data_IF_752325542489
#
_entry.id   IF_752325542489
#
_cell.length_a   1.000
_cell.length_b   1.000
_cell.length_c   1.000
_cell.angle_alpha   90.00
_cell.angle_beta   90.00
_cell.angle_gamma   90.00
#
_symmetry.space_group_name_H-M   'P 1'
#
loop_
_entity.id
_entity.type
_entity.pdbx_description
1 polymer ?
#
# COMPACT_ATOMS: atom_id res chain seq x y z
N UNK A 1 -2.63 -8.25 20.13
CA UNK A 1 -1.60 -7.66 18.78
C UNK A 1 -2.32 -6.32 19.16
N UNK A 2 -0.88 -5.51 18.44
CA UNK A 2 -0.86 -3.94 17.51
C UNK A 2 -0.84 -3.88 15.96
N UNK A 3 -1.82 -3.61 15.60
CA UNK A 3 -1.77 -3.50 13.99
C UNK A 3 -2.45 -1.66 13.23
N UNK A 4 -1.74 -1.83 12.59
CA UNK A 4 -1.77 -0.43 12.18
C UNK A 4 -1.62 -0.61 10.37
N UNK A 5 -2.66 0.34 9.77
CA UNK A 5 -2.59 0.79 8.52
C UNK A 5 -1.67 1.67 7.86
N UNK A 6 -1.06 1.48 7.03
CA UNK A 6 -0.07 2.32 6.33
C UNK A 6 -0.52 4.01 6.06
N UNK A 7 -0.57 3.68 4.49
CA UNK A 7 -1.40 5.10 4.35
C UNK A 7 -2.32 6.01 4.69
N UNK A 8 -1.98 7.00 5.24
CA UNK A 8 -2.64 8.00 5.82
C UNK A 8 -2.50 8.16 6.95
N UNK A 9 -2.07 6.90 7.86
CA UNK A 9 -2.17 6.01 9.21
C UNK A 9 -0.72 6.55 9.62
N UNK A 10 0.50 5.71 9.07
CA UNK A 10 1.97 5.87 9.71
C UNK A 10 2.39 6.66 8.36
N UNK A 11 2.22 6.33 6.97
CA UNK A 11 2.85 7.65 6.49
C UNK A 11 1.52 8.69 5.88
N UNK A 12 2.00 9.89 5.86
CA UNK A 12 1.67 10.96 5.62
C UNK A 12 1.33 11.22 4.62
N UNK A 13 -0.17 10.76 3.64
CA UNK A 13 -0.34 10.61 2.15
C UNK A 13 -0.45 9.28 1.61
N UNK A 14 -0.68 9.47 0.45
CA UNK A 14 -1.30 7.64 -0.23
C UNK A 14 0.12 7.85 -1.09
N UNK A 15 0.96 6.41 -0.44
CA UNK A 15 2.23 6.15 -0.99
C UNK A 15 2.05 5.45 -2.54
N UNK A 16 0.93 4.72 -3.10
CA UNK A 16 0.98 4.77 -4.05
C UNK A 16 0.77 5.70 -5.39
N UNK A 17 -0.17 6.82 -5.03
CA UNK A 17 0.06 7.56 -5.86
C UNK A 17 1.33 8.91 -5.54
N UNK A 18 2.13 8.27 -4.42
CA UNK A 18 3.53 9.54 -4.43
C UNK A 18 4.10 9.17 -5.38
N UNK A 19 4.55 7.37 -5.67
CA UNK A 19 4.86 6.46 -6.39
C UNK A 19 5.10 7.00 -7.88
N UNK A 20 3.61 7.05 -8.01
CA UNK A 20 3.10 7.28 -9.65
C UNK A 20 3.55 8.70 -9.67
N UNK A 21 3.42 9.92 -8.64
CA UNK A 21 4.13 11.02 -8.87
C UNK A 21 5.64 10.53 -9.36
N UNK A 22 6.20 10.05 -8.84
CA UNK A 22 8.08 9.98 -8.57
C UNK A 22 8.39 9.31 -10.07
N UNK A 23 7.61 8.36 -10.27
CA UNK A 23 7.53 7.79 -11.69
C UNK A 23 7.42 9.00 -12.98
N UNK A 24 6.08 9.89 -12.64
CA UNK A 24 5.98 10.80 -13.79
C UNK A 24 7.08 11.96 -13.43
N UNK A 25 7.61 12.51 -12.64
CA UNK A 25 8.63 13.32 -12.77
C UNK A 25 10.07 12.48 -13.44
N UNK A 26 10.17 11.37 -13.15
CA UNK A 26 11.36 10.71 -13.66
C UNK A 26 11.38 10.50 -15.48
N UNK A 27 9.91 10.30 -16.03
CA UNK A 27 9.66 10.11 -16.86
C UNK A 27 8.13 10.22 -17.46
N UNK A 28 8.01 11.62 -17.61
CA UNK A 28 7.41 12.22 -17.99
C UNK A 28 6.50 11.71 -19.50
N UNK A 29 7.38 11.60 -20.32
CA UNK A 29 7.13 10.85 -21.83
C UNK A 29 6.35 9.72 -21.22
N UNK A 30 6.59 8.85 -20.89
CA UNK A 30 6.58 7.19 -20.56
C UNK A 30 5.14 7.01 -20.13
N UNK A 31 5.62 7.92 -18.68
CA UNK A 31 3.99 7.40 -18.02
C UNK A 31 2.73 8.42 -18.45
N UNK A 32 3.21 9.33 -19.10
CA UNK A 32 2.22 10.25 -19.66
C UNK A 32 0.89 9.35 -20.95
N UNK A 33 1.52 8.69 -21.48
CA UNK A 33 0.60 7.63 -22.08
C UNK A 33 0.23 6.67 -21.27
N UNK A 34 0.42 6.77 -20.32
CA UNK A 34 -0.85 5.65 -19.09
C UNK A 34 -1.43 6.32 -18.19
N UNK A 35 -1.68 7.69 -18.50
CA UNK A 35 -2.35 8.52 -17.35
C UNK A 35 -3.30 8.29 -17.69
N UNK A 36 -4.36 8.58 -18.83
CA UNK A 36 -5.64 9.01 -19.26
C UNK A 36 -5.93 7.20 -18.79
N UNK A 37 -5.58 6.17 -18.83
CA UNK A 37 -6.21 5.23 -18.64
C UNK A 37 -5.82 4.80 -17.30
N UNK A 38 -5.12 5.45 -16.33
CA UNK A 38 -4.49 4.97 -15.53
C UNK A 38 -5.90 5.70 -14.22
N UNK A 39 -5.98 6.77 -14.94
CA UNK A 39 -6.99 7.51 -14.07
C UNK A 39 -8.09 7.47 -14.50
N UNK A 40 -9.04 6.82 -15.50
CA UNK A 40 -9.98 6.38 -15.74
C UNK A 40 -10.13 5.16 -15.10
N UNK A 41 -9.59 4.15 -15.26
CA UNK A 41 -10.01 2.84 -14.20
C UNK A 41 -9.88 3.49 -12.39
N UNK A 42 -9.16 4.16 -11.87
CA UNK A 42 -9.38 4.44 -10.86
C UNK A 42 -10.73 5.39 -10.40
N UNK A 43 -10.72 6.12 -11.58
CA UNK A 43 -12.08 6.68 -10.88
C UNK A 43 -13.18 6.01 -11.07
N UNK A 44 -13.22 4.84 -12.14
CA UNK A 44 -14.31 3.75 -12.46
C UNK A 44 -14.40 3.21 -11.17
N UNK A 45 -13.70 2.94 -10.30
CA UNK A 45 -13.06 1.84 -8.97
C UNK A 45 -13.99 2.90 -7.84
N UNK A 46 -13.26 4.03 -7.69
CA UNK A 46 -13.46 4.87 -6.63
C UNK A 46 -15.13 5.09 -7.01
N UNK A 47 -15.76 5.30 -7.71
CA UNK A 47 -17.39 5.29 -8.09
C UNK A 47 -17.75 3.77 -8.32
N UNK A 48 -16.74 2.56 -7.91
CA UNK A 48 -17.76 1.28 -7.35
C UNK A 48 -18.43 1.11 -8.83
N UNK A 49 -17.96 1.38 -9.90
CA UNK A 49 -18.44 0.90 -11.54
C UNK A 49 -17.86 -0.47 -11.85
N UNK A 50 -16.36 -0.37 -11.66
CA UNK A 50 -15.48 -1.61 -11.45
C UNK A 50 -15.06 -2.19 -10.55
N UNK A 51 -14.94 -3.38 -10.04
CA UNK A 51 -14.43 -4.36 -8.83
C UNK A 51 -12.74 -4.27 -9.53
N UNK A 52 -12.05 -4.51 -8.11
CA UNK A 52 -10.94 -4.26 -7.68
C UNK A 52 -9.93 -5.40 -9.00
N UNK A 53 -10.83 -6.52 -9.01
CA UNK A 53 -10.61 -7.92 -10.00
C UNK A 53 -10.43 -7.36 -11.64
N UNK A 54 -11.32 -6.61 -12.04
CA UNK A 54 -11.53 -5.56 -12.93
C UNK A 54 -10.45 -4.74 -13.37
N UNK A 55 -9.75 -4.02 -12.54
CA UNK A 55 -9.30 -2.94 -12.38
C UNK A 55 -7.63 -3.86 -12.87
N UNK A 56 -7.25 -4.75 -11.91
CA UNK A 56 -6.06 -5.57 -12.00
C UNK A 56 -6.18 -6.55 -14.07
N UNK A 57 -7.21 -6.88 -14.21
CA UNK A 57 -7.41 -7.57 -15.39
C UNK A 57 -7.33 -6.70 -16.80
N UNK A 58 -7.85 -5.47 -16.27
CA UNK A 58 -7.77 -4.30 -17.55
C UNK A 58 -6.64 -3.35 -17.59
N UNK A 59 -6.23 -3.32 -16.02
CA UNK A 59 -5.32 -2.83 -16.38
C UNK A 59 -3.85 -2.89 -15.60
N UNK A 60 -3.48 -4.52 -15.48
CA UNK A 60 -2.18 -5.00 -15.07
C UNK A 60 -1.11 -4.89 -16.21
N UNK A 61 -1.58 -5.19 -16.92
CA UNK A 61 -0.52 -5.25 -18.63
C UNK A 61 -0.09 -3.60 -18.90
N UNK A 62 -0.98 -2.65 -18.72
CA UNK A 62 -0.04 -1.38 -18.48
C UNK A 62 1.01 -1.26 -17.31
N UNK A 63 0.64 -1.35 -16.13
CA UNK A 63 1.99 -2.03 -14.94
C UNK A 63 2.97 -2.72 -15.68
N UNK A 64 2.94 -3.76 -16.38
CA UNK A 64 3.52 -4.46 -16.94
C UNK A 64 5.11 -3.82 -18.04
N UNK A 65 3.84 -3.12 -19.14
CA UNK A 65 4.65 -2.66 -20.35
C UNK A 65 5.29 -1.18 -19.54
N UNK A 66 4.82 -0.46 -18.58
CA UNK A 66 5.48 0.64 -17.80
C UNK A 66 6.89 -0.13 -17.33
N UNK A 67 6.92 -1.36 -16.41
CA UNK A 67 7.99 -2.06 -15.33
C UNK A 67 8.68 -2.61 -16.16
N UNK A 68 8.69 -3.02 -17.12
CA UNK A 68 10.05 -3.69 -17.83
C UNK A 68 10.82 -2.82 -18.46
N UNK A 69 10.28 -1.27 -18.88
CA UNK A 69 11.12 -0.10 -19.20
C UNK A 69 12.23 0.18 -17.54
N UNK A 70 12.08 -0.24 -16.81
CA UNK A 70 12.81 0.01 -15.64
C UNK A 70 12.90 -1.22 -14.85
N UNK A 71 12.89 -2.74 -15.22
CA UNK A 71 13.12 -3.48 -14.08
C UNK A 71 14.09 -3.42 -13.81
N UNK A 72 15.56 -3.52 -14.35
CA UNK A 72 16.56 -3.66 -13.64
C UNK A 72 17.10 -2.80 -12.71
N UNK A 73 16.29 -1.56 -12.42
CA UNK A 73 16.50 -0.44 -11.96
C UNK A 73 15.52 -0.07 -10.62
N UNK A 74 14.28 -0.92 -10.72
CA UNK A 74 12.88 -0.68 -9.86
C UNK A 74 13.20 -0.35 -8.54
N UNK A 75 14.42 -1.75 -7.96
CA UNK A 75 14.36 -1.52 -6.71
C UNK A 75 15.25 -0.46 -6.16
N UNK A 76 16.42 -0.03 -7.07
CA UNK A 76 17.24 1.44 -6.62
C UNK A 76 16.09 2.36 -6.78
N UNK A 77 14.78 2.52 -7.41
CA UNK A 77 14.17 3.67 -7.54
C UNK A 77 12.91 3.50 -6.42
N UNK A 78 12.75 2.38 -5.95
CA UNK A 78 12.18 2.16 -4.74
C UNK A 78 12.70 2.53 -3.54
N UNK A 79 14.24 2.53 -3.54
CA UNK A 79 14.87 2.92 -2.28
C UNK A 79 14.83 4.33 -2.33
N UNK A 80 14.85 5.23 -3.41
CA UNK A 80 15.28 6.69 -4.03
C UNK A 80 13.94 7.50 -3.73
N UNK A 81 12.99 6.26 -4.25
CA UNK A 81 11.71 6.83 -3.74
C UNK A 81 11.33 7.35 -2.14
N UNK A 82 11.99 6.39 -1.14
CA UNK A 82 11.95 6.17 -0.02
C UNK A 82 13.23 7.09 0.70
N UNK A 83 13.99 7.48 -0.52
CA UNK A 83 14.88 8.63 0.49
C UNK A 83 14.36 10.15 0.27
N UNK A 84 13.13 10.30 -0.53
CA UNK A 84 12.59 11.66 -0.54
C UNK A 84 11.60 11.62 0.40
N UNK A 85 10.86 10.50 0.59
CA UNK A 85 9.54 10.13 1.54
C UNK A 85 9.52 9.74 2.66
N UNK A 86 10.54 8.99 3.12
CA UNK A 86 10.42 8.58 4.56
C UNK A 86 10.06 9.98 5.73
N UNK A 87 10.54 11.34 5.04
CA UNK A 87 10.35 12.87 6.24
C UNK A 87 8.53 12.54 6.23
N UNK A 88 7.78 11.59 5.27
CA UNK A 88 6.58 11.89 5.87
C UNK A 88 6.06 10.51 6.84
N UNK A 89 6.51 9.72 7.25
CA UNK A 89 6.07 9.18 8.50
C UNK A 89 6.02 9.85 9.59
N UNK A 90 4.70 9.45 10.09
CA UNK A 90 3.98 10.84 11.00
C UNK A 90 4.93 10.70 12.53
N UNK A 91 5.27 11.51 13.34
CA UNK A 91 5.87 11.96 14.36
C UNK A 91 4.89 10.66 15.64
N UNK A 92 4.01 10.55 15.14
CA UNK A 92 2.85 10.22 16.24
C UNK A 92 3.36 8.69 16.43
N UNK A 93 3.63 7.77 15.58
CA UNK A 93 4.08 6.59 14.81
C UNK A 93 5.62 6.11 15.44
N UNK A 94 6.46 7.09 15.09
CA UNK A 94 7.75 6.76 15.35
C UNK A 94 8.08 6.88 17.32
N UNK A 95 6.53 7.85 17.43
CA UNK A 95 6.68 7.89 18.90
C UNK A 95 6.08 6.66 19.73
N UNK A 96 5.36 5.73 19.27
CA UNK A 96 4.61 4.38 20.04
C UNK A 96 5.09 3.39 19.38
N UNK A 97 5.69 3.41 18.35
CA UNK A 97 6.33 2.07 17.45
C UNK A 97 6.92 0.82 18.30
N UNK A 98 6.50 -0.21 17.76
CA UNK A 98 7.41 -1.24 18.63
C UNK A 98 7.58 -2.33 17.28
N UNK A 99 8.76 -3.07 17.67
CA UNK A 99 9.18 -4.37 16.82
C UNK A 99 8.32 -5.37 16.29
N UNK A 100 7.24 -5.64 17.49
CA UNK A 100 6.34 -6.63 17.13
C UNK A 100 4.97 -5.55 16.46
N UNK A 101 4.77 -4.46 16.30
CA UNK A 101 3.74 -4.19 15.22
C UNK A 101 3.39 -4.85 14.19
N UNK A 102 2.33 -4.87 13.60
CA UNK A 102 1.82 -5.56 12.30
C UNK A 102 1.51 -4.25 11.60
N UNK A 103 1.81 -4.10 10.13
CA UNK A 103 1.45 -3.18 9.32
C UNK A 103 0.68 -4.06 8.23
N UNK A 104 -0.79 -3.80 7.94
CA UNK A 104 -1.80 -4.58 7.07
C UNK A 104 -1.88 -3.17 6.10
N UNK A 105 -1.53 -3.00 4.85
CA UNK A 105 -1.76 -2.15 3.73
C UNK A 105 -2.30 -2.60 2.74
N UNK A 106 -2.37 -1.72 1.87
CA UNK A 106 -2.81 -2.32 0.11
C UNK A 106 -1.79 -2.13 -0.47
N UNK A 107 -0.49 -1.13 0.22
CA UNK A 107 1.08 -1.00 -0.45
C UNK A 107 1.72 -2.42 -1.23
N UNK A 108 2.18 -2.30 -2.15
CA UNK A 108 2.93 -3.12 -2.90
C UNK A 108 4.16 -3.56 -1.62
N UNK A 109 3.94 -4.85 -1.48
CA UNK A 109 5.44 -5.55 -0.69
C UNK A 109 6.93 -4.85 -1.17
N UNK A 110 7.01 -5.02 -2.36
CA UNK A 110 8.54 -4.22 -2.94
C UNK A 110 8.42 -2.81 -2.19
N UNK A 111 7.56 -2.21 -2.27
CA UNK A 111 7.86 -0.68 -1.67
C UNK A 111 7.60 -0.99 -0.21
N UNK A 112 6.59 -1.43 0.29
CA UNK A 112 6.20 -1.45 1.48
C UNK A 112 7.38 -2.37 2.72
N UNK A 113 8.42 -3.03 2.33
CA UNK A 113 8.70 -3.82 2.80
C UNK A 113 10.63 -2.79 3.35
N UNK A 114 10.78 -2.45 2.19
CA UNK A 114 12.07 -1.37 2.35
C UNK A 114 12.22 -0.69 3.48
N UNK A 115 10.26 0.24 3.54
CA UNK A 115 10.18 0.64 4.38
C UNK A 115 9.85 0.50 6.00
N UNK A 116 9.38 -0.74 5.77
CA UNK A 116 9.49 -1.56 6.94
C UNK A 116 10.50 -1.72 7.59
N UNK A 117 11.67 -2.37 6.92
CA UNK A 117 12.90 -2.18 7.30
C UNK A 117 13.74 -1.13 7.67
N UNK A 118 13.53 0.03 7.29
CA UNK A 118 14.05 1.16 7.91
C UNK A 118 13.55 1.74 9.26
N UNK A 119 12.47 0.69 9.60
CA UNK A 119 11.46 1.24 10.99
C UNK A 119 11.68 0.49 11.67
N UNK A 120 12.27 -0.78 11.33
CA UNK A 120 12.21 -2.25 12.20
C UNK A 120 11.68 -2.69 12.25
N UNK A 121 10.78 -2.93 11.74
CA UNK A 121 9.28 -3.52 11.51
C UNK A 121 9.53 -4.76 11.14
N UNK A 122 9.22 -6.22 11.43
CA UNK A 122 9.14 -7.24 10.78
C UNK A 122 7.97 -8.04 10.44
N UNK A 123 6.75 -7.65 10.39
CA UNK A 123 5.71 -8.25 10.50
C UNK A 123 5.12 -7.12 10.04
N UNK A 124 4.71 -7.70 8.50
CA UNK A 124 3.44 -6.49 7.51
C UNK A 124 2.62 -7.38 6.88
N UNK A 125 1.73 -7.42 6.40
CA UNK A 125 0.33 -7.68 4.94
C UNK A 125 0.25 -7.13 4.22
N UNK A 126 0.39 -7.27 2.92
CA UNK A 126 0.48 -5.97 2.19
C UNK A 126 0.23 -7.02 0.96
N UNK A 127 -0.20 -6.03 -0.39
CA UNK A 127 -0.50 -6.58 -1.80
C UNK A 127 0.90 -6.89 -2.28
N UNK A 128 0.73 -8.35 -2.86
CA UNK A 128 2.10 -8.23 -3.34
C UNK A 128 1.87 -8.13 -5.33
N UNK A 129 2.59 -7.50 -5.80
CA UNK A 129 2.97 -6.99 -7.18
C UNK A 129 4.24 -7.74 -7.81
N UNK A 130 4.54 -8.92 -9.15
CA UNK A 130 5.56 -8.76 -9.08
C UNK A 130 5.63 -7.59 -10.55
N UNK A 131 6.15 -6.99 -10.36
CA UNK A 131 6.65 -5.48 -10.78
C UNK A 131 7.54 -5.59 -12.51
N UNK A 132 8.35 -7.13 -12.76
CA UNK A 132 8.59 -7.85 -13.54
C UNK A 132 7.92 -8.58 -14.65
N UNK A 133 6.81 -8.95 -13.91
CA UNK A 133 5.64 -9.39 -15.33
C UNK A 133 4.86 -9.21 -14.91
N UNK A 134 4.45 -7.91 -13.93
CA UNK A 134 3.34 -6.92 -14.16
C UNK A 134 1.88 -7.43 -13.50
N UNK A 135 2.17 -9.14 -13.01
CA UNK A 135 1.27 -9.80 -12.08
C UNK A 135 0.88 -9.51 -10.96
N UNK A 136 0.03 -9.45 -10.21
CA UNK A 136 -0.34 -8.61 -8.89
C UNK A 136 -1.34 -10.59 -8.93
N UNK A 137 -0.43 -10.53 -7.82
CA UNK A 137 -0.73 -12.15 -7.36
C UNK A 137 -1.45 -11.89 -5.75
N UNK A 138 -1.73 -10.73 -5.15
CA UNK A 138 -2.41 -10.75 -3.97
C UNK A 138 -2.56 -8.98 -4.14
N UNK A 139 -4.42 -8.93 -3.54
CA UNK A 139 -3.98 -7.49 -2.91
C UNK A 139 -5.07 -7.34 -1.62
N UNK A 140 -4.35 -6.35 -0.88
CA UNK A 140 -4.94 -6.61 0.55
C UNK A 140 -5.33 -4.61 0.92
N UNK A 141 -6.43 -5.37 0.19
CA UNK A 141 -7.62 -4.26 0.73
C UNK A 141 -9.19 -4.90 1.01
N UNK A 142 -9.73 -3.57 1.87
CA UNK A 142 -11.29 -4.06 2.57
C UNK A 142 -11.23 -5.44 3.33
N UNK A 143 -12.12 -5.95 2.67
CA UNK A 143 -12.41 -7.15 3.46
C UNK A 143 -11.33 -8.39 2.98
N UNK A 144 -10.49 -8.22 2.05
CA UNK A 144 -8.91 -8.91 1.85
C UNK A 144 -7.88 -8.87 2.82
N UNK A 145 -7.94 -7.54 3.80
CA UNK A 145 -7.32 -7.77 4.68
C UNK A 145 -7.71 -8.41 5.89
N UNK A 146 -8.77 -8.52 6.04
CA UNK A 146 -9.30 -9.67 7.49
C UNK A 146 -8.80 -11.09 6.82
N UNK A 147 -9.04 -11.63 5.74
CA UNK A 147 -9.08 -12.88 5.02
C UNK A 147 -7.12 -12.88 5.21
N UNK A 148 -6.54 -12.13 4.64
CA UNK A 148 -5.00 -12.56 4.63
C UNK A 148 -4.24 -11.88 6.17
N UNK A 149 -5.30 -11.34 7.20
CA UNK A 149 -4.70 -11.23 8.69
C UNK A 149 -5.09 -12.83 9.35
N UNK A 150 -6.06 -13.58 9.00
CA UNK A 150 -6.31 -14.52 9.85
C UNK A 150 -6.20 -15.84 8.64
N UNK A 151 -5.29 -15.89 7.72
CA UNK A 151 -4.42 -16.36 7.11
C UNK A 151 -3.19 -16.45 7.85
N UNK A 152 -2.46 -15.78 8.01
CA UNK A 152 -0.94 -15.71 8.87
C UNK A 152 -1.44 -15.30 9.94
N UNK A 153 -1.98 -15.38 11.38
CA UNK A 153 -1.99 -14.92 12.55
C UNK A 153 -3.36 -15.99 13.10
N UNK A 154 -4.59 -16.45 12.10
CA UNK A 154 -5.37 -17.14 12.45
C UNK A 154 -6.58 -16.51 13.49
N UNK A 155 -7.02 -17.01 14.36
CA UNK A 155 -8.19 -16.06 15.02
C UNK A 155 -7.17 -15.48 16.27
N UNK A 156 -5.85 -14.95 16.15
CA UNK A 156 -5.43 -14.06 16.75
C UNK A 156 -6.31 -12.86 16.90
N UNK A 157 -6.18 -12.24 18.36
CA UNK A 157 -6.93 -10.81 18.86
C UNK A 157 -6.18 -9.82 18.53
N UNK A 158 -6.59 -9.04 17.15
CA UNK A 158 -6.36 -7.70 17.63
C UNK A 158 -6.30 -6.59 18.83
N UNK A 159 -5.60 -6.43 19.67
CA UNK A 159 -5.77 -5.74 21.05
C UNK A 159 -6.29 -4.43 20.29
N UNK A 160 -5.21 -3.46 19.64
CA UNK A 160 -5.48 -1.76 18.85
C UNK A 160 -5.33 -1.99 17.23
N UNK A 161 -6.05 -1.73 16.76
CA UNK A 161 -6.05 -1.12 15.50
C UNK A 161 -6.08 -0.12 15.21
N UNK A 162 -4.94 0.87 14.55
CA UNK A 162 -4.83 2.50 13.76
C UNK A 162 -5.14 2.49 12.26
N UNK A 163 -6.09 3.35 11.75
CA UNK A 163 -6.48 3.46 10.37
C UNK A 163 -6.93 4.92 10.25
N UNK A 164 -7.03 5.63 9.04
CA UNK A 164 -7.50 6.72 9.04
C UNK A 164 -8.34 6.29 8.30
N UNK A 165 -8.93 4.84 8.23
CA UNK A 165 -9.88 4.68 6.84
C UNK A 165 -11.52 4.14 6.93
N UNK A 166 -12.81 4.58 6.94
CA UNK A 166 -13.97 3.64 7.34
C UNK A 166 -14.04 2.44 6.01
N UNK A 167 -12.57 2.26 5.34
CA UNK A 167 -12.66 1.14 4.39
C UNK A 167 -12.24 0.30 5.02
N UNK A 168 -11.72 0.51 6.36
CA UNK A 168 -10.75 -0.70 7.40
C UNK A 168 -11.94 -1.18 8.45
N UNK A 169 -13.58 -0.76 8.16
CA UNK A 169 -14.30 -1.32 9.15
C UNK A 169 -14.09 -3.30 9.22
N UNK A 170 -14.09 -3.48 8.35
CA UNK A 170 -13.77 -5.37 8.86
C UNK A 170 -13.19 -5.40 9.59
N UNK A 171 -11.86 -4.69 9.44
CA UNK A 171 -10.32 -5.17 10.60
C UNK A 171 -10.71 -4.38 11.96
N UNK A 172 -11.82 -3.60 12.09
CA UNK A 172 -11.85 -2.30 13.02
C UNK A 172 -13.18 -3.59 14.09
N UNK A 173 -14.02 -3.86 13.24
CA UNK A 173 -14.84 -4.98 13.91
C UNK A 173 -14.34 -6.43 14.34
N UNK A 174 -13.22 -6.69 14.15
CA UNK A 174 -12.61 -7.90 14.91
C UNK A 174 -11.41 -7.41 15.94
N UNK A 175 -11.18 -5.35 16.02
CA UNK A 175 -10.74 -5.29 16.78
C UNK A 175 -11.14 -4.94 18.39
N UNK A 176 -10.48 -5.13 19.45
CA UNK A 176 -11.27 -5.24 20.64
C UNK A 176 -11.25 -3.34 21.00
N UNK A 177 -9.80 -2.40 20.20
CA UNK A 177 -10.13 -1.11 19.93
C UNK A 177 -9.60 -0.69 18.69
N UNK A 178 -10.55 0.48 18.33
CA UNK A 178 -9.70 1.13 17.26
C UNK A 178 -9.60 2.45 17.34
N UNK A 179 -8.95 2.48 16.75
CA UNK A 179 -8.24 4.29 16.96
C UNK A 179 -8.41 5.44 15.27
N UNK A 180 -9.27 5.73 15.33
CA UNK A 180 -8.87 6.82 13.93
C UNK A 180 -7.87 7.63 14.10
N UNK A 181 -7.17 7.70 13.36
CA UNK A 181 -6.02 8.63 13.22
C UNK A 181 -6.24 9.61 11.54
N UNK A 182 -5.97 11.20 12.66
CA UNK A 182 -6.71 11.96 11.88
C UNK A 182 -5.33 12.37 10.33
N UNK A 183 -5.92 12.54 9.07
CA UNK A 183 -5.18 12.96 8.10
C UNK A 183 -4.90 14.62 8.56
N UNK A 184 -3.33 15.22 8.28
CA UNK A 184 -3.15 16.25 8.82
C UNK A 184 -3.14 16.92 7.73
#
# INVERSE_FOLDING_TARGET
MRVFDFDNTIYDGESGMDLFLHFLRMDTKGVFKYIPKFFHGFMKYKKGVITIDEVINKYGTFLKEYCDTFADSMEKEFEHFWDLNEHKIKQFYRNIQKEDDIIVSACPESLLKIMCERLGIKNYICSKIDFSTGEIQQICYKDKKVSLFKEKYGDAQIDEFYTDSASDLPLIEISRNAYMVSRE
#
